data_IF_439543349250
#
_entry.id   IF_439543349250
#
_cell.length_a   1.000
_cell.length_b   1.000
_cell.length_c   1.000
_cell.angle_alpha   90.00
_cell.angle_beta   90.00
_cell.angle_gamma   90.00
#
_symmetry.space_group_name_H-M   'P 1'
#
loop_
_entity.id
_entity.type
_entity.pdbx_description
1 polymer ?
#
# COMPACT_ATOMS: atom_id res chain seq x y z
N UNK A 1 2.77 7.20 -9.92
CA UNK A 1 1.82 8.85 -9.79
C UNK A 1 1.73 9.17 -7.92
N UNK A 2 2.02 7.99 -7.01
CA UNK A 2 1.99 7.76 -5.92
C UNK A 2 2.98 8.86 -5.23
N UNK A 3 4.38 8.43 -5.73
CA UNK A 3 5.54 9.16 -5.63
C UNK A 3 5.74 11.14 -6.26
N UNK A 4 5.00 11.33 -6.78
CA UNK A 4 4.75 12.80 -7.47
C UNK A 4 4.25 13.36 -6.57
N UNK A 5 2.93 12.96 -5.54
CA UNK A 5 1.86 13.57 -4.60
C UNK A 5 2.85 13.44 -3.30
N UNK A 6 3.53 12.47 -3.17
CA UNK A 6 4.83 12.56 -2.07
C UNK A 6 5.45 14.23 -1.87
N UNK A 7 6.25 13.77 -3.47
CA UNK A 7 7.18 15.18 -3.94
C UNK A 7 6.69 16.50 -3.60
N UNK A 8 4.91 16.59 -3.98
CA UNK A 8 4.57 17.48 -4.31
C UNK A 8 3.68 18.00 -2.98
N UNK A 9 3.73 17.07 -1.78
CA UNK A 9 2.70 17.62 -0.39
C UNK A 9 4.12 17.83 0.79
N UNK A 10 5.21 17.09 0.24
CA UNK A 10 6.61 17.91 0.89
C UNK A 10 6.76 19.55 0.67
N UNK A 11 6.61 19.70 -0.28
CA UNK A 11 6.76 20.88 -1.27
C UNK A 11 5.50 21.88 -0.61
N UNK A 12 4.34 21.46 -0.72
CA UNK A 12 3.04 22.18 0.12
C UNK A 12 3.33 22.76 1.03
N UNK A 13 3.64 20.84 2.26
CA UNK A 13 3.95 21.42 3.46
C UNK A 13 5.38 22.60 3.81
N UNK A 14 6.42 22.38 3.36
CA UNK A 14 7.38 23.48 3.63
C UNK A 14 7.36 24.62 3.72
N UNK A 15 6.34 24.98 2.50
CA UNK A 15 5.67 26.02 1.75
C UNK A 15 4.41 27.00 2.95
N UNK A 16 3.83 26.27 3.54
CA UNK A 16 2.67 26.58 4.14
C UNK A 16 3.05 26.35 5.67
N UNK A 17 4.46 26.14 5.76
CA UNK A 17 4.55 26.14 7.48
C UNK A 17 5.48 27.42 7.67
N UNK A 18 6.64 27.62 6.17
CA UNK A 18 7.16 28.98 5.80
C UNK A 18 5.88 30.29 5.76
N UNK A 19 5.31 30.25 4.97
CA UNK A 19 4.26 31.11 4.89
C UNK A 19 3.62 32.10 6.06
N UNK A 20 2.93 30.99 6.80
CA UNK A 20 2.74 30.81 8.13
C UNK A 20 3.68 31.55 9.27
N UNK A 21 5.02 31.39 9.15
CA UNK A 21 5.95 31.48 9.56
C UNK A 21 6.46 33.53 9.71
N UNK A 22 5.76 33.38 8.26
CA UNK A 22 6.61 34.89 7.39
C UNK A 22 5.30 35.61 8.18
N UNK A 23 4.05 35.13 8.01
CA UNK A 23 2.77 36.18 8.09
C UNK A 23 2.78 36.41 9.37
N UNK A 24 2.83 35.20 10.43
CA UNK A 24 2.60 35.82 11.78
C UNK A 24 3.37 36.78 11.77
N UNK A 25 2.69 37.66 12.78
CA UNK A 25 3.33 38.83 13.43
C UNK A 25 3.78 38.59 14.68
N UNK A 26 3.64 37.12 15.60
CA UNK A 26 4.27 36.95 16.74
C UNK A 26 5.25 35.81 16.36
N UNK A 27 6.14 35.69 14.87
CA UNK A 27 7.23 35.00 14.78
C UNK A 27 8.11 35.66 15.30
N UNK A 28 9.07 34.50 15.74
CA UNK A 28 10.33 35.39 16.64
C UNK A 28 11.20 36.42 15.73
N UNK A 29 11.14 36.37 14.32
CA UNK A 29 11.82 37.30 13.53
C UNK A 29 10.57 38.61 14.15
N UNK A 30 9.70 38.86 13.72
CA UNK A 30 8.64 40.50 13.84
C UNK A 30 9.17 40.53 15.79
N UNK A 31 9.49 39.65 16.64
CA UNK A 31 9.75 40.04 17.86
C UNK A 31 11.41 40.40 17.73
N UNK A 32 12.10 40.54 17.13
CA UNK A 32 13.64 40.44 16.92
C UNK A 32 14.22 39.64 17.89
N UNK A 33 13.71 38.48 18.46
CA UNK A 33 14.45 37.87 19.66
C UNK A 33 15.78 37.19 19.50
N UNK A 34 16.63 36.89 20.36
CA UNK A 34 18.09 36.74 19.82
C UNK A 34 18.34 34.75 19.29
N UNK A 35 17.20 34.19 19.82
CA UNK A 35 17.21 33.03 18.91
C UNK A 35 16.85 33.05 17.79
N UNK A 36 15.56 33.56 17.38
CA UNK A 36 15.19 34.08 15.91
C UNK A 36 15.78 34.54 14.24
N UNK A 37 17.15 33.92 14.86
CA UNK A 37 18.27 35.04 13.88
C UNK A 37 18.51 34.00 12.63
N UNK A 38 18.28 32.39 13.02
CA UNK A 38 19.09 31.47 11.27
C UNK A 38 18.04 30.91 11.11
N UNK A 39 17.29 29.95 12.21
CA UNK A 39 16.25 28.96 11.47
C UNK A 39 15.02 29.40 11.48
N UNK A 40 14.55 30.31 11.74
CA UNK A 40 12.82 30.95 11.92
C UNK A 40 12.44 31.57 10.17
N UNK A 41 14.18 32.01 9.18
CA UNK A 41 13.87 33.09 8.69
C UNK A 41 14.47 31.76 7.21
N UNK A 42 14.65 30.47 6.92
CA UNK A 42 15.54 30.34 6.12
C UNK A 42 14.73 29.13 5.74
N UNK A 43 14.13 29.31 4.43
CA UNK A 43 13.03 28.16 3.66
C UNK A 43 13.80 26.73 4.06
N UNK A 44 15.02 26.90 3.71
CA UNK A 44 15.90 25.72 3.82
C UNK A 44 15.65 25.20 5.27
N UNK A 45 15.34 25.48 6.16
CA UNK A 45 14.98 24.62 7.65
C UNK A 45 13.44 24.11 7.55
N UNK A 46 12.91 24.81 6.84
CA UNK A 46 10.98 24.31 6.95
C UNK A 46 11.53 23.58 5.87
N UNK A 47 12.20 22.91 4.80
CA UNK A 47 12.48 21.98 4.14
C UNK A 47 12.79 20.65 4.65
N UNK A 48 13.90 21.12 5.26
CA UNK A 48 15.06 19.71 5.85
C UNK A 48 14.17 19.22 7.13
N UNK A 49 13.22 20.12 7.60
CA UNK A 49 12.26 19.52 8.74
C UNK A 49 11.41 19.03 8.67
N UNK A 50 10.39 19.26 7.12
CA UNK A 50 9.23 18.30 6.75
C UNK A 50 9.80 17.15 6.32
N UNK A 51 11.04 17.27 5.28
CA UNK A 51 11.88 15.74 5.02
C UNK A 51 12.24 15.46 6.57
N UNK A 52 12.89 15.20 7.04
CA UNK A 52 13.21 14.83 8.28
C UNK A 52 12.01 14.05 9.16
N UNK A 53 11.14 14.87 9.33
CA UNK A 53 10.00 14.28 10.01
C UNK A 53 9.29 12.99 8.87
N UNK A 54 9.02 13.39 7.69
CA UNK A 54 8.64 12.36 6.61
C UNK A 54 9.56 11.32 7.02
N UNK A 55 10.47 11.33 6.74
CA UNK A 55 11.56 10.23 7.17
C UNK A 55 11.80 9.66 8.82
N UNK A 56 10.56 9.61 9.85
CA UNK A 56 10.69 9.41 11.27
C UNK A 56 12.53 9.78 11.82
N UNK A 57 12.96 10.75 11.22
CA UNK A 57 14.36 11.01 12.26
C UNK A 57 13.90 12.27 13.09
N UNK A 58 12.83 12.79 12.94
CA UNK A 58 12.38 13.88 13.71
C UNK A 58 12.92 15.50 13.19
N UNK A 59 12.37 16.25 14.46
CA UNK A 59 13.19 17.92 13.70
C UNK A 59 13.48 18.55 14.68
N UNK A 60 14.77 18.93 14.46
CA UNK A 60 15.70 19.59 15.30
C UNK A 60 15.35 20.98 15.39
N UNK A 61 14.57 21.28 14.42
CA UNK A 61 13.88 23.04 14.47
C UNK A 61 12.27 22.93 14.85
N UNK A 62 12.02 24.18 16.07
CA UNK A 62 10.23 24.37 16.22
C UNK A 62 9.95 25.72 16.18
N UNK A 63 9.23 25.96 15.46
CA UNK A 63 8.64 27.68 15.77
C UNK A 63 8.20 28.11 17.05
N UNK A 64 8.49 29.38 17.35
CA UNK A 64 8.04 29.84 18.36
C UNK A 64 6.64 30.09 18.08
N UNK A 65 5.87 30.41 16.69
CA UNK A 65 4.49 30.78 16.71
C UNK A 65 3.54 29.98 16.96
N UNK A 66 2.28 29.71 17.64
CA UNK A 66 1.36 28.67 17.31
C UNK A 66 0.55 28.18 16.21
N UNK A 67 0.27 29.19 15.26
CA UNK A 67 0.02 28.86 14.24
C UNK A 67 0.67 27.70 13.27
N UNK A 68 2.20 28.10 13.28
CA UNK A 68 2.90 26.71 12.54
C UNK A 68 2.80 25.50 13.59
N UNK A 69 2.63 25.42 14.54
CA UNK A 69 2.83 24.52 15.30
C UNK A 69 1.47 23.54 14.97
N UNK A 70 0.42 24.18 14.75
CA UNK A 70 -0.96 23.43 14.52
C UNK A 70 -0.99 22.87 12.97
N UNK A 71 -0.05 23.99 11.81
CA UNK A 71 0.47 22.77 10.65
C UNK A 71 1.06 21.82 10.94
N UNK A 72 2.33 21.87 11.78
CA UNK A 72 2.90 20.64 12.35
C UNK A 72 2.55 19.70 12.52
N UNK A 73 1.29 19.62 13.54
CA UNK A 73 0.31 18.40 13.48
C UNK A 73 -0.34 18.13 12.53
N UNK A 74 -0.79 18.74 11.50
CA UNK A 74 -1.34 18.49 10.60
C UNK A 74 -0.89 17.64 9.69
N UNK A 75 0.85 18.28 9.47
CA UNK A 75 1.47 17.49 8.92
C UNK A 75 1.90 15.92 9.30
N UNK A 76 2.07 16.01 10.42
CA UNK A 76 2.04 14.52 11.23
C UNK A 76 1.38 13.81 10.98
N UNK A 77 0.25 13.84 10.87
CA UNK A 77 -1.29 13.42 10.40
C UNK A 77 -1.47 13.17 9.33
N UNK A 78 -0.97 13.85 8.69
CA UNK A 78 -0.75 13.74 7.28
C UNK A 78 0.28 12.42 6.78
N UNK A 79 1.44 12.28 7.54
CA UNK A 79 2.87 11.48 7.55
C UNK A 79 1.97 10.15 7.93
N UNK A 80 1.48 10.14 8.80
CA UNK A 80 1.13 9.13 9.47
C UNK A 80 0.02 8.02 8.34
N UNK A 81 -1.24 9.11 8.03
CA UNK A 81 -1.87 8.01 7.07
C UNK A 81 -1.63 7.91 5.63
N UNK A 82 0.00 8.10 5.48
CA UNK A 82 0.45 7.54 3.97
C UNK A 82 1.11 6.50 4.04
N UNK A 83 1.73 6.50 5.48
CA UNK A 83 2.55 5.12 5.88
C UNK A 83 1.52 4.16 6.61
N UNK A 84 0.20 4.05 6.57
CA UNK A 84 -0.92 3.44 6.83
C UNK A 84 -0.98 2.88 5.85
N UNK A 85 -1.06 3.54 4.87
CA UNK A 85 -1.35 3.31 3.32
C UNK A 85 -0.49 2.55 2.42
N UNK A 86 0.71 2.34 2.62
CA UNK A 86 1.85 2.01 2.04
C UNK A 86 2.13 0.89 3.15
N UNK A 87 1.84 0.17 4.26
CA UNK A 87 1.96 -0.89 5.10
C UNK A 87 0.41 -1.33 4.31
N UNK A 88 -0.60 -1.08 4.27
CA UNK A 88 -1.86 -1.32 3.77
C UNK A 88 -1.81 -2.06 2.12
N UNK A 89 -1.02 -1.48 1.42
CA UNK A 89 -0.53 -1.91 0.13
C UNK A 89 0.36 -3.24 -0.21
N UNK A 90 1.34 -2.82 0.89
CA UNK A 90 3.03 -4.05 1.19
C UNK A 90 1.72 -5.42 1.58
N UNK A 91 0.99 -4.91 2.67
CA UNK A 91 0.07 -6.16 3.32
C UNK A 91 -0.94 -6.91 2.48
N UNK A 92 -1.38 -5.97 1.60
CA UNK A 92 -2.13 -6.68 0.72
C UNK A 92 -1.25 -7.67 -0.32
N UNK A 93 -0.28 -6.98 -1.11
CA UNK A 93 0.87 -8.25 -1.80
C UNK A 93 1.38 -9.32 -0.62
N UNK A 94 1.35 -9.07 0.79
CA UNK A 94 1.67 -10.57 1.60
C UNK A 94 0.21 -11.37 1.41
N UNK A 95 -0.69 -10.97 1.57
CA UNK A 95 -1.87 -11.44 2.40
C UNK A 95 -2.51 -12.02 1.11
N UNK A 96 -1.94 -11.70 -0.20
CA UNK A 96 -2.14 -12.41 -1.53
C UNK A 96 -1.66 -13.62 -1.97
N UNK A 97 -1.13 -14.26 -0.57
CA UNK A 97 -1.19 -15.75 -0.62
C UNK A 97 -2.83 -16.27 -1.62
N UNK A 98 -2.74 -16.41 -3.11
CA UNK A 98 -3.95 -16.56 -3.45
C UNK A 98 -4.04 -18.70 -3.06
N UNK A 99 -4.83 -18.48 -2.08
CA UNK A 99 -5.70 -20.03 -1.84
C UNK A 99 -6.81 -19.66 -2.85
N UNK A 100 -6.78 -20.17 -4.22
CA UNK A 100 -7.28 -20.16 -5.27
C UNK A 100 -6.85 -22.02 -4.90
N UNK A 101 -7.54 -22.79 -4.16
CA UNK A 101 -7.94 -24.28 -4.77
C UNK A 101 -8.24 -24.02 -6.07
N UNK A 102 -7.32 -25.26 -6.72
CA UNK A 102 -8.05 -25.28 -8.35
C UNK A 102 -8.56 -25.88 -8.60
N UNK A 103 -9.65 -26.06 -7.82
CA UNK A 103 -10.86 -27.00 -8.07
C UNK A 103 -12.45 -26.61 -7.42
N UNK A 104 -13.01 -25.89 -7.64
CA UNK A 104 -14.61 -24.96 -7.22
C UNK A 104 -15.30 -26.20 -7.91
N UNK A 105 -15.07 -26.89 -8.78
CA UNK A 105 -16.05 -28.20 -9.09
C UNK A 105 -15.57 -29.45 -9.54
N UNK A 106 -16.15 -30.47 -9.77
CA UNK A 106 -16.21 -31.85 -10.11
C UNK A 106 -15.13 -32.18 -11.40
N UNK A 107 -16.09 -30.94 -11.95
CA UNK A 107 -15.50 -30.60 -14.05
C UNK A 107 -14.70 -30.42 -14.08
N UNK A 108 -14.02 -29.15 -13.00
CA UNK A 108 -12.85 -28.44 -13.60
C UNK A 108 -11.70 -29.67 -12.80
N UNK A 109 -11.29 -30.11 -12.29
CA UNK A 109 -10.75 -31.16 -11.84
C UNK A 109 -10.65 -32.02 -13.35
N UNK A 110 -11.65 -32.37 -13.73
CA UNK A 110 -11.57 -33.62 -15.36
C UNK A 110 -10.94 -32.92 -16.32
N UNK A 111 -11.71 -31.88 -16.33
CA UNK A 111 -10.81 -30.68 -17.45
C UNK A 111 -9.36 -30.75 -17.32
N UNK A 112 -8.90 -30.13 -16.20
CA UNK A 112 -7.27 -29.71 -15.70
C UNK A 112 -6.74 -31.03 -16.11
N UNK A 113 -7.04 -32.53 -15.83
CA UNK A 113 -6.58 -33.68 -16.83
C UNK A 113 -4.98 -33.77 -15.67
N UNK A 114 -4.31 -33.03 -15.26
CA UNK A 114 -3.60 -32.88 -14.10
C UNK A 114 -3.13 -33.44 -13.30
N UNK A 115 -4.93 -33.91 -12.36
CA UNK A 115 -4.82 -34.61 -11.09
C UNK A 115 -5.56 -35.72 -11.37
N UNK A 116 -4.99 -37.01 -10.23
CA UNK A 116 -5.21 -38.57 -10.43
C UNK A 116 -6.08 -38.69 -8.95
N UNK A 117 -7.48 -38.38 -8.97
CA UNK A 117 -7.55 -38.92 -8.01
C UNK A 117 -7.58 -39.94 -7.60
N UNK A 118 -7.62 -40.14 -5.81
CA UNK A 118 -6.97 -41.10 -5.34
C UNK A 118 -8.52 -41.30 -4.37
N UNK A 119 -9.32 -42.57 -5.08
CA UNK A 119 -10.74 -42.91 -4.50
C UNK A 119 -10.09 -44.87 -3.83
N UNK A 120 -10.85 -44.76 -2.64
CA UNK A 120 -10.97 -45.90 -1.95
C UNK A 120 -11.60 -47.10 -3.00
N UNK A 121 -10.77 -48.21 -3.22
CA UNK A 121 -11.06 -49.21 -4.34
C UNK A 121 -12.32 -49.99 -3.60
N UNK A 122 -13.57 -50.15 -3.97
CA UNK A 122 -14.96 -50.62 -3.23
C UNK A 122 -16.06 -50.03 -2.95
N UNK A 123 -16.18 -48.58 -2.84
CA UNK A 123 -17.14 -47.61 -3.10
C UNK A 123 -18.15 -47.37 -4.00
N UNK A 124 -19.53 -47.83 -4.30
CA UNK A 124 -20.51 -47.70 -5.00
C UNK A 124 -19.66 -46.46 -6.15
N UNK A 125 -19.50 -45.51 -5.54
CA UNK A 125 -18.90 -44.24 -6.58
C UNK A 125 -17.90 -44.84 -7.64
N UNK A 126 -16.99 -45.46 -7.35
CA UNK A 126 -15.98 -45.90 -8.36
C UNK A 126 -16.77 -47.14 -9.04
N UNK A 127 -17.57 -47.69 -9.09
CA UNK A 127 -18.20 -47.93 -10.22
C UNK A 127 -18.99 -47.65 -11.15
N UNK A 128 -19.76 -46.60 -11.11
CA UNK A 128 -20.19 -45.34 -11.93
C UNK A 128 -19.01 -44.59 -12.45
N UNK A 129 -17.73 -44.38 -11.92
CA UNK A 129 -16.74 -43.76 -12.67
C UNK A 129 -16.41 -44.28 -13.50
N UNK A 130 -16.22 -45.82 -13.91
CA UNK A 130 -15.52 -47.01 -14.72
C UNK A 130 -16.43 -46.94 -15.53
N UNK A 131 -18.09 -46.61 -15.44
CA UNK A 131 -19.11 -46.61 -16.61
C UNK A 131 -19.22 -45.44 -17.33
N UNK A 132 -18.90 -44.14 -16.29
CA UNK A 132 -18.79 -42.93 -17.15
C UNK A 132 -17.77 -42.51 -18.02
N UNK A 133 -16.48 -43.48 -17.34
CA UNK A 133 -14.84 -42.49 -18.91
C UNK A 133 -15.09 -43.90 -19.58
N UNK A 134 -16.05 -45.30 -19.29
CA UNK A 134 -16.30 -45.81 -20.76
C UNK A 134 -16.86 -45.37 -21.96
N UNK A 135 -18.19 -44.74 -21.58
CA UNK A 135 -19.00 -43.98 -22.30
C UNK A 135 -18.15 -42.78 -22.87
N UNK A 136 -17.13 -41.73 -22.28
CA UNK A 136 -16.47 -40.49 -22.80
C UNK A 136 -15.24 -41.53 -23.90
N UNK A 137 -14.96 -42.61 -23.70
CA UNK A 137 -13.98 -42.99 -24.68
C UNK A 137 -15.02 -44.02 -25.47
N UNK A 138 -16.03 -44.46 -25.52
CA UNK A 138 -16.81 -44.64 -26.79
C UNK A 138 -17.29 -43.75 -27.89
N UNK A 139 -17.50 -42.55 -27.39
CA UNK A 139 -17.50 -41.34 -28.17
C UNK A 139 -17.00 -40.94 -28.86
N UNK A 140 -15.10 -41.13 -28.36
CA UNK A 140 -14.06 -40.38 -29.18
C UNK A 140 -13.20 -41.55 -30.04
N UNK A 141 -14.39 -42.72 -30.39
CA UNK A 141 -13.15 -43.49 -31.71
C UNK A 141 -14.48 -43.80 -32.56
N UNK A 142 -13.73 -44.33 -33.68
CA UNK A 142 -12.87 -43.44 -34.92
C UNK A 142 -13.67 -42.94 -35.74
N UNK A 143 -13.60 -41.60 -35.46
CA UNK A 143 -14.13 -40.99 -36.56
C UNK A 143 -12.64 -40.03 -37.45
N UNK A 144 -11.23 -39.71 -36.95
CA UNK A 144 -10.36 -39.49 -36.98
C UNK A 144 -9.36 -40.39 -37.91
N UNK A 145 -10.52 -41.29 -38.79
CA UNK A 145 -9.18 -41.84 -39.84
C UNK A 145 -10.04 -41.79 -41.65
N UNK A 146 -9.90 -40.56 -41.45
CA UNK A 146 -10.13 -40.21 -43.20
C UNK A 146 -8.68 -39.25 -43.78
#
# INVERSE_FOLDING_TARGET
>A
TCWLAVLAALAVASLTIFALAYFSPFSAWNLQLEFAIADEVWLQEYIWSCIGSFLQQGQDFYPYAMSPRAVMVFWWLFTVIIYGAYTGDLTSALTVSVTSLPIQSFEDMLADGSLTPIMPRGTRSTMYSGCAVGRVQADHGPDAAG
#
